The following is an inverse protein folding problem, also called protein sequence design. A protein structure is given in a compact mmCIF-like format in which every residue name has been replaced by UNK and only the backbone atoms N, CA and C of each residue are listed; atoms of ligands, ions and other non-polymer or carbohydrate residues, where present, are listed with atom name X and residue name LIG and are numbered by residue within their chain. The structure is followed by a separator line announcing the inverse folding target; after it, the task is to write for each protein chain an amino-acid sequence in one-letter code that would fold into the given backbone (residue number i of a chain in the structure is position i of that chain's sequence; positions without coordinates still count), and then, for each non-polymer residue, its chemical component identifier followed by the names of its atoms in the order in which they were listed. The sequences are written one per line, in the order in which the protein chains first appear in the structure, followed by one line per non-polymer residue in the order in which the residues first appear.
data_IF_744916073762
#
_entry.id   IF_744916073762
#
_cell.length_a   1.000
_cell.length_b   1.000
_cell.length_c   1.000
_cell.angle_alpha   90.00
_cell.angle_beta   90.00
_cell.angle_gamma   90.00
#
_symmetry.space_group_name_H-M   'P 1'
#
loop_
_entity.id
_entity.type
_entity.pdbx_description
1 polymer ?
#
# COMPACT_ATOMS: atom_id res chain seq x y z
N UNK A 1 4.81 18.60 -15.09
CA UNK A 1 4.04 17.24 -15.02
C UNK A 1 3.95 16.41 -13.93
N UNK A 2 2.75 16.97 -13.00
CA UNK A 2 3.40 16.28 -12.00
C UNK A 2 2.91 14.63 -12.06
N UNK A 3 3.57 13.93 -11.91
CA UNK A 3 3.49 12.53 -11.92
C UNK A 3 2.88 12.36 -9.96
N UNK A 4 1.59 11.87 -10.41
CA UNK A 4 0.72 11.77 -9.54
C UNK A 4 -0.02 10.07 -9.48
N UNK A 5 1.73 9.63 -9.44
CA UNK A 5 2.02 8.45 -8.57
C UNK A 5 1.50 8.41 -7.41
N UNK A 6 0.71 7.83 -7.04
CA UNK A 6 0.43 7.35 -5.48
C UNK A 6 0.48 6.26 -5.48
N UNK A 7 1.84 6.11 -4.53
CA UNK A 7 3.02 4.79 -4.02
C UNK A 7 2.94 4.80 -2.56
N UNK A 8 3.19 3.89 -1.65
CA UNK A 8 2.59 3.35 -0.58
C UNK A 8 3.97 2.24 -0.38
N UNK A 9 4.50 2.69 0.35
CA UNK A 9 6.38 1.50 0.64
C UNK A 9 5.18 0.66 1.98
N UNK A 10 5.09 -0.52 1.83
CA UNK A 10 4.48 -1.58 2.60
C UNK A 10 5.65 -2.44 3.68
N UNK A 11 6.08 -2.67 4.46
CA UNK A 11 6.72 -3.61 4.83
C UNK A 11 5.79 -4.78 5.93
N UNK A 12 6.14 -6.15 6.00
CA UNK A 12 5.50 -7.35 6.09
C UNK A 12 6.13 -6.92 7.64
N UNK A 13 5.09 -7.12 8.58
CA UNK A 13 5.52 -7.54 10.03
C UNK A 13 6.08 -8.83 10.32
N UNK A 14 5.89 -9.44 9.33
CA UNK A 14 6.37 -11.18 9.97
C UNK A 14 7.54 -11.43 9.00
N UNK A 15 7.70 -10.93 7.97
CA UNK A 15 9.00 -11.68 6.78
C UNK A 15 10.11 -10.46 6.80
N UNK A 16 9.60 -9.12 7.41
CA UNK A 16 10.35 -7.98 6.99
C UNK A 16 10.60 -7.69 5.95
N UNK A 17 9.63 -8.15 4.78
CA UNK A 17 9.90 -7.70 3.21
C UNK A 17 9.40 -6.73 3.29
N UNK A 18 9.71 -5.69 2.40
CA UNK A 18 9.59 -4.21 1.87
C UNK A 18 9.18 -4.64 0.57
N UNK A 19 7.77 -4.11 -0.23
CA UNK A 19 7.48 -3.67 -1.08
C UNK A 19 6.60 -2.37 -1.35
N UNK A 20 6.80 -2.16 -2.99
CA UNK A 20 5.93 -0.69 -2.85
C UNK A 20 4.59 -0.97 -3.62
N UNK A 21 3.27 -0.30 -3.30
CA UNK A 21 2.25 -0.90 -3.71
C UNK A 21 2.37 0.48 -4.48
N UNK A 22 1.94 0.50 -5.93
CA UNK A 22 1.86 1.31 -6.83
C UNK A 22 0.53 1.36 -7.81
N UNK A 23 -0.64 2.70 -7.92
CA UNK A 23 -0.90 2.73 -9.42
C UNK A 23 -2.14 2.94 -8.66
N UNK A 24 -3.15 3.33 -10.09
CA UNK A 24 -4.46 3.94 -9.96
C UNK A 24 -5.43 2.96 -8.62
N UNK A 25 -5.22 2.21 -8.46
CA UNK A 25 -5.60 1.15 -7.29
C UNK A 25 -5.53 1.63 -5.70
N UNK A 26 -4.36 2.50 -5.81
CA UNK A 26 -3.65 2.79 -4.51
C UNK A 26 -4.41 4.10 -4.39
N UNK A 27 -4.85 5.28 -5.45
CA UNK A 27 -6.02 6.28 -5.51
C UNK A 27 -7.20 6.05 -5.14
N UNK A 28 -7.90 4.95 -5.77
CA UNK A 28 -9.01 4.84 -5.57
C UNK A 28 -9.28 4.43 -3.91
N UNK A 29 -8.49 4.02 -3.14
CA UNK A 29 -8.31 3.59 -2.32
C UNK A 29 -7.54 4.85 -1.09
N UNK A 30 -7.07 5.34 -1.55
CA UNK A 30 -6.99 6.93 -0.67
C UNK A 30 -8.32 7.60 -0.19
N UNK A 31 -8.76 8.13 -1.15
CA UNK A 31 -10.21 8.55 -1.43
C UNK A 31 -11.24 7.84 -0.68
N UNK A 32 -11.27 6.25 -0.56
CA UNK A 32 -11.92 5.82 0.12
C UNK A 32 -11.93 5.65 1.88
N UNK A 33 -10.76 6.28 2.32
CA UNK A 33 -10.51 6.33 3.41
C UNK A 33 -10.07 5.25 4.68
N UNK A 34 -10.51 4.36 3.79
CA UNK A 34 -10.72 2.79 4.70
C UNK A 34 -9.09 1.62 4.71
N UNK A 35 -8.90 1.11 6.00
CA UNK A 35 -7.54 0.16 5.89
C UNK A 35 -7.71 -0.91 4.93
N UNK A 36 -6.48 -0.81 3.74
CA UNK A 36 -7.09 -2.28 2.59
C UNK A 36 -6.03 -3.04 3.08
N UNK A 37 -6.89 -4.74 2.99
CA UNK A 37 -5.69 -5.35 3.92
C UNK A 37 -5.21 -6.11 2.52
N UNK A 38 -3.85 -5.94 2.16
CA UNK A 38 -3.15 -6.48 1.21
C UNK A 38 -2.05 -7.60 1.49
N UNK A 39 -1.92 -8.92 0.73
CA UNK A 39 -1.32 -10.05 1.07
C UNK A 39 0.05 -9.50 0.60
N UNK A 40 1.09 -10.10 1.62
CA UNK A 40 2.59 -9.99 1.47
C UNK A 40 2.96 -10.86 0.19
N UNK A 41 3.83 -10.46 -1.00
CA UNK A 41 4.41 -11.03 -2.04
C UNK A 41 5.38 -12.38 -1.61
N UNK A 42 5.76 -12.38 -0.40
CA UNK A 42 6.72 -13.43 -0.06
C UNK A 42 5.49 -14.38 1.00
N UNK A 43 4.91 -13.84 1.93
CA UNK A 43 4.50 -14.54 3.37
C UNK A 43 2.76 -14.71 2.87
N UNK A 44 2.66 -14.23 2.35
CA UNK A 44 0.89 -14.22 2.08
C UNK A 44 0.24 -13.45 3.35
N UNK A 45 0.86 -12.67 3.93
CA UNK A 45 0.11 -12.45 5.17
C UNK A 45 -0.59 -11.45 5.13
N UNK A 46 -1.00 -10.75 5.51
CA UNK A 46 -2.28 -9.46 5.43
C UNK A 46 -1.46 -8.45 6.19
N UNK A 47 -1.10 -7.55 5.08
CA UNK A 47 -0.49 -6.15 5.84
C UNK A 47 -1.83 -5.43 5.52
N UNK A 48 -1.76 -4.28 6.51
CA UNK A 48 -2.84 -3.12 6.50
C UNK A 48 -1.97 -2.03 5.68
N UNK A 49 -2.70 -1.58 4.63
CA UNK A 49 -2.02 -0.76 4.20
C UNK A 49 -3.09 0.85 4.49
N UNK A 50 -1.87 1.49 5.17
CA UNK A 50 -2.64 3.06 6.28
C UNK A 50 -2.32 3.99 4.95
N UNK A 51 -3.35 4.30 4.01
CA UNK A 51 -3.62 5.25 2.87
C UNK A 51 -3.31 6.35 3.38
N UNK A 52 -3.08 6.65 4.91
CA UNK A 52 -2.99 8.34 5.36
C UNK A 52 -1.94 9.03 5.10
N UNK A 53 -0.54 7.92 4.39
CA UNK A 53 0.62 8.56 4.44
C UNK A 53 0.94 8.69 2.76
N UNK A 54 -0.07 8.72 1.80
CA UNK A 54 0.08 9.37 0.49
C UNK A 54 -0.19 11.00 0.42
N UNK A 55 1.72 11.06 -0.19
CA UNK A 55 2.06 12.27 0.07
C UNK A 55 1.96 12.54 -1.18
#
# INVERSE_FOLDING_TARGET
MECQYTSCRMTCHRCSHAWTYMGTRLNSLSRSRRPVKVPCPRCHAKVTMNTKEAV
#
